data_IF_509159396429
#
_entry.id   IF_509159396429
#
_cell.length_a   1.000
_cell.length_b   1.000
_cell.length_c   1.000
_cell.angle_alpha   90.00
_cell.angle_beta   90.00
_cell.angle_gamma   90.00
#
_symmetry.space_group_name_H-M   'P 1'
#
loop_
_entity.id
_entity.type
_entity.pdbx_description
1 polymer ?
#
# COMPACT_ATOMS: atom_id res chain seq x y z
N UNK A 1 17.99 26.22 44.24
CA UNK A 1 16.21 24.65 44.99
C UNK A 1 16.08 23.91 43.28
N UNK A 2 16.08 22.89 43.47
CA UNK A 2 15.74 21.89 42.46
C UNK A 2 14.02 21.96 42.35
N UNK A 3 14.32 21.59 40.85
CA UNK A 3 12.88 21.93 39.82
C UNK A 3 12.94 20.87 38.46
N UNK A 4 12.78 19.33 38.82
CA UNK A 4 12.26 18.28 37.64
C UNK A 4 12.55 18.84 36.80
N UNK A 5 13.80 18.65 35.56
CA UNK A 5 14.18 16.86 35.67
C UNK A 5 12.41 16.06 34.47
N UNK A 6 12.43 16.67 33.77
CA UNK A 6 11.21 15.80 32.63
C UNK A 6 11.74 16.08 30.86
N UNK A 7 13.11 15.74 30.72
CA UNK A 7 13.30 15.98 29.71
C UNK A 7 12.68 14.63 28.87
N UNK A 8 11.52 14.63 27.85
CA UNK A 8 11.13 13.44 27.63
C UNK A 8 12.37 13.97 25.94
N UNK A 9 13.10 12.28 25.64
CA UNK A 9 13.80 12.78 24.49
C UNK A 9 13.31 12.28 23.19
N UNK A 10 12.83 13.28 22.17
CA UNK A 10 11.88 12.70 21.05
C UNK A 10 12.15 11.36 20.33
N UNK A 11 11.75 10.69 20.76
CA UNK A 11 11.68 9.40 19.52
C UNK A 11 11.16 9.55 18.24
N UNK A 12 12.15 9.02 17.62
CA UNK A 12 12.20 9.21 16.19
C UNK A 12 11.91 7.76 15.60
N UNK A 13 11.04 7.20 14.84
CA UNK A 13 10.68 5.88 14.21
C UNK A 13 10.83 5.90 12.76
N UNK A 14 11.90 5.33 12.11
CA UNK A 14 12.19 5.15 11.41
C UNK A 14 11.51 3.68 10.30
N UNK A 15 10.84 4.46 8.86
CA UNK A 15 10.06 3.21 8.39
C UNK A 15 10.49 3.00 6.80
N UNK A 16 10.78 2.50 6.42
CA UNK A 16 10.46 2.09 4.75
C UNK A 16 9.25 2.04 4.17
N UNK A 17 8.66 3.08 3.33
CA UNK A 17 7.58 3.13 2.72
C UNK A 17 7.78 2.93 1.22
N UNK A 18 6.64 1.38 1.05
CA UNK A 18 6.58 0.84 -0.26
C UNK A 18 5.49 1.45 -0.99
N UNK A 19 5.61 1.51 -2.24
CA UNK A 19 4.30 1.75 -3.00
C UNK A 19 4.71 0.47 -4.45
N UNK A 20 3.05 -0.05 -4.43
CA UNK A 20 2.46 -0.99 -5.27
C UNK A 20 1.90 -0.12 -6.28
N UNK A 21 2.05 -0.37 -7.62
CA UNK A 21 1.43 -0.10 -8.81
C UNK A 21 0.85 -1.61 -9.56
N UNK A 22 -0.76 -1.44 -10.07
CA UNK A 22 -0.98 -2.54 -10.91
C UNK A 22 -1.37 -1.90 -11.87
N UNK A 23 -1.25 -1.84 -13.54
CA UNK A 23 -1.87 -1.93 -14.45
C UNK A 23 -2.18 -3.19 -15.38
N UNK A 24 -3.70 -2.89 -15.57
CA UNK A 24 -4.87 -3.55 -16.28
C UNK A 24 -4.58 -2.54 -17.82
N UNK A 25 -3.87 -3.52 -19.04
CA UNK A 25 -3.75 -3.38 -20.42
C UNK A 25 -4.97 -3.87 -21.13
N UNK A 26 -5.26 -2.91 -22.13
CA UNK A 26 -5.63 -3.88 -23.06
C UNK A 26 -4.73 -4.66 -24.27
N UNK A 27 -4.78 -6.03 -24.57
CA UNK A 27 -3.43 -6.85 -24.51
C UNK A 27 -3.25 -6.51 -26.59
N UNK A 28 -4.57 -6.08 -27.40
CA UNK A 28 -4.27 -6.15 -28.53
C UNK A 28 -3.47 -4.23 -28.64
N UNK A 29 -4.15 -3.34 -27.87
CA UNK A 29 -3.60 -2.09 -28.25
C UNK A 29 -2.50 -1.55 -27.82
N UNK A 30 -2.77 -1.96 -26.41
CA UNK A 30 -1.17 -2.05 -25.46
C UNK A 30 -2.03 -0.78 -24.59
N UNK A 31 -2.97 -0.25 -24.52
CA UNK A 31 -3.75 1.02 -23.83
C UNK A 31 -3.94 0.59 -22.75
N UNK A 32 -3.80 1.08 -21.29
CA UNK A 32 -4.20 1.42 -20.15
C UNK A 32 -5.36 1.80 -19.69
N UNK A 33 -6.28 0.70 -19.23
CA UNK A 33 -7.20 0.67 -18.89
C UNK A 33 -7.87 0.83 -17.61
N UNK A 34 -7.12 0.58 -16.58
CA UNK A 34 -6.99 0.89 -15.53
C UNK A 34 -5.22 0.58 -14.60
N UNK A 35 -5.47 1.57 -13.70
CA UNK A 35 -4.08 1.82 -12.55
C UNK A 35 -4.50 1.78 -11.01
N UNK A 36 -4.15 0.70 -10.24
CA UNK A 36 -3.98 0.64 -9.15
C UNK A 36 -2.90 0.85 -8.10
N UNK A 37 -2.71 2.10 -7.46
CA UNK A 37 -2.11 2.21 -6.27
C UNK A 37 -1.80 2.17 -5.15
N UNK A 38 -1.13 1.25 -4.25
CA UNK A 38 -1.31 1.38 -3.04
C UNK A 38 0.11 1.50 -2.75
N UNK A 39 0.15 2.22 -1.18
CA UNK A 39 1.21 2.39 -0.18
C UNK A 39 1.40 1.87 1.23
N UNK A 40 2.49 1.48 1.57
CA UNK A 40 2.54 1.21 2.74
C UNK A 40 3.85 0.93 3.60
N UNK A 41 3.85 1.04 4.93
CA UNK A 41 5.32 0.61 5.93
C UNK A 41 5.75 -1.38 5.43
N UNK A 42 6.85 -0.96 4.68
CA UNK A 42 7.23 -2.08 4.62
C UNK A 42 8.33 -2.78 5.93
N UNK A 43 7.56 -4.19 6.42
CA UNK A 43 8.64 -4.45 7.51
C UNK A 43 9.93 -5.60 7.15
N UNK A 44 10.55 -5.35 8.48
CA UNK A 44 11.54 -6.00 7.81
C UNK A 44 11.25 -7.30 7.91
N UNK A 45 10.08 -7.83 7.55
CA UNK A 45 10.31 -9.96 7.15
C UNK A 45 9.46 -10.10 5.97
N UNK A 46 10.06 -10.97 5.48
CA UNK A 46 9.29 -11.04 3.98
C UNK A 46 8.03 -11.22 4.12
N UNK A 47 8.06 -12.58 5.32
CA UNK A 47 6.27 -13.06 5.02
C UNK A 47 5.16 -12.37 5.02
N UNK A 48 5.31 -11.05 6.35
CA UNK A 48 5.04 -9.92 6.40
C UNK A 48 4.54 -9.08 5.06
N UNK A 49 5.55 -8.32 4.51
CA UNK A 49 5.46 -7.73 3.24
C UNK A 49 4.71 -8.47 2.27
N UNK A 50 4.79 -9.90 2.18
CA UNK A 50 3.84 -10.61 0.99
C UNK A 50 2.49 -10.54 1.28
N UNK A 51 2.09 -10.85 2.62
CA UNK A 51 1.02 -10.46 3.16
C UNK A 51 0.37 -9.33 3.10
N UNK A 52 0.67 -8.27 3.11
CA UNK A 52 0.76 -6.92 2.84
C UNK A 52 0.48 -6.27 1.58
N UNK A 53 1.06 -7.15 0.69
CA UNK A 53 1.00 -7.42 -1.05
C UNK A 53 -0.92 -8.26 -1.07
N UNK A 54 -0.72 -9.32 -0.92
CA UNK A 54 -1.85 -10.21 -0.95
C UNK A 54 -3.19 -9.22 -0.59
N UNK A 55 -3.09 -8.69 0.62
CA UNK A 55 -3.85 -7.98 1.51
C UNK A 55 -4.39 -6.31 0.04
N UNK A 56 -3.33 -5.82 -0.04
CA UNK A 56 -3.63 -4.76 -1.45
C UNK A 56 -3.93 -4.97 -2.23
N UNK A 57 -3.70 -5.94 -2.93
CA UNK A 57 -4.38 -6.55 -4.12
C UNK A 57 -5.31 -6.72 -4.19
N UNK A 58 -6.13 -7.63 -2.80
CA UNK A 58 -7.33 -7.98 -2.33
C UNK A 58 -7.85 -6.71 -2.55
N UNK A 59 -7.56 -5.79 -2.26
CA UNK A 59 -8.26 -4.70 -1.63
C UNK A 59 -8.96 -3.73 -3.27
N UNK A 60 -7.67 -3.52 -3.81
CA UNK A 60 -7.55 -2.88 -5.22
C UNK A 60 -8.68 -3.95 -5.87
N UNK A 61 -8.73 -5.14 -6.28
CA UNK A 61 -9.89 -5.54 -6.94
C UNK A 61 -10.95 -5.91 -6.27
N UNK A 62 -11.34 -6.02 -5.20
CA UNK A 62 -12.72 -5.89 -4.42
C UNK A 62 -13.32 -4.82 -4.38
N UNK A 63 -12.55 -3.04 -4.18
CA UNK A 63 -13.35 -2.19 -3.77
C UNK A 63 -13.03 -1.12 -5.25
N UNK A 64 -11.99 -0.88 -5.50
CA UNK A 64 -11.43 0.31 -6.53
C UNK A 64 -11.11 -0.49 -8.09
N UNK A 65 -11.01 -1.79 -8.07
CA UNK A 65 -11.04 -2.28 -9.48
C UNK A 65 -12.55 -2.01 -10.22
N UNK A 66 -12.87 -1.11 -11.06
CA UNK A 66 -14.22 -1.40 -12.00
C UNK A 66 -14.22 -2.50 -12.15
N UNK A 67 -15.14 -3.62 -11.69
CA UNK A 67 -15.64 -4.59 -12.34
C UNK A 67 -16.83 -4.17 -13.14
N UNK A 68 -16.60 -4.22 -14.23
CA UNK A 68 -18.16 -4.25 -15.22
C UNK A 68 -18.77 -5.09 -15.21
N UNK A 69 -20.08 -5.07 -14.55
CA UNK A 69 -21.05 -5.54 -14.42
C UNK A 69 -21.90 -5.38 -15.64
N UNK A 70 -21.27 -6.14 -16.32
CA UNK A 70 -22.19 -6.85 -17.46
C UNK A 70 -23.38 -6.74 -17.56
N UNK A 71 -24.00 -6.01 -17.83
CA UNK A 71 -25.62 -5.65 -17.82
C UNK A 71 -25.97 -6.17 -18.77
N UNK A 72 -26.52 -7.78 -17.99
CA UNK A 72 -28.04 -8.51 -19.04
C UNK A 72 -28.50 -9.74 -18.33
#
# INVERSE_FOLDING_TARGET
MMGWGGGGYPYQTQYTEGTLVIDILDAKTKEVLWEGVAQGTLSGKINRIQNQINSSVRKMFTKYYPLKQTVS
#
